data_IF_107523958815
#
_entry.id   IF_107523958815
#
_cell.length_a   1.000
_cell.length_b   1.000
_cell.length_c   1.000
_cell.angle_alpha   90.00
_cell.angle_beta   90.00
_cell.angle_gamma   90.00
#
_symmetry.space_group_name_H-M   'P 1'
#
loop_
_entity.id
_entity.type
_entity.pdbx_description
1 polymer ?
#
# COMPACT_ATOMS: atom_id res chain seq x y z
N UNK A 1 -3.50 2.19 -1.03
CA UNK A 1 -4.35 1.38 -0.31
C UNK A 1 -5.77 1.67 -0.07
N UNK A 2 -6.91 1.48 -0.68
CA UNK A 2 -6.83 0.76 -1.93
C UNK A 2 -7.08 1.41 -3.19
N UNK A 3 -6.98 2.83 -3.69
CA UNK A 3 -6.48 3.31 -4.73
C UNK A 3 -5.61 3.36 -5.95
N UNK A 4 -4.16 2.47 -5.17
CA UNK A 4 -3.30 2.02 -6.00
C UNK A 4 -2.52 3.58 -6.25
N UNK A 5 -2.80 4.64 -6.20
CA UNK A 5 -2.04 5.98 -6.63
C UNK A 5 -0.60 6.66 -5.68
N UNK A 6 0.34 7.01 -6.59
CA UNK A 6 1.47 7.23 -6.19
C UNK A 6 1.37 9.09 -5.94
N UNK A 7 2.02 9.67 -5.04
CA UNK A 7 1.85 10.99 -4.83
C UNK A 7 3.17 11.29 -5.01
N UNK A 8 3.44 12.74 -5.59
CA UNK A 8 4.73 13.03 -5.75
C UNK A 8 5.93 13.75 -4.43
N UNK A 9 6.74 14.25 -4.81
CA UNK A 9 7.49 15.21 -3.54
C UNK A 9 6.83 16.47 -3.45
N UNK A 10 6.12 17.18 -4.26
CA UNK A 10 5.61 18.42 -4.57
C UNK A 10 4.43 17.98 -3.85
N UNK A 11 3.71 17.42 -3.69
CA UNK A 11 2.56 16.90 -2.66
C UNK A 11 2.86 17.09 -1.33
N UNK A 12 4.19 16.17 -0.97
CA UNK A 12 5.09 16.09 0.37
C UNK A 12 5.19 17.59 0.93
N UNK A 13 6.05 17.73 -0.06
CA UNK A 13 6.44 19.54 0.49
C UNK A 13 4.91 20.92 0.69
N UNK A 14 3.86 20.04 0.08
CA UNK A 14 2.46 20.84 0.51
C UNK A 14 1.80 20.77 1.82
N UNK A 15 2.34 19.00 2.16
CA UNK A 15 1.63 17.90 3.72
C UNK A 15 2.51 18.30 4.60
N UNK A 16 4.00 19.26 4.15
CA UNK A 16 5.10 18.85 5.19
C UNK A 16 4.30 20.73 5.71
N UNK A 17 4.32 21.83 4.86
CA UNK A 17 3.58 23.38 5.00
C UNK A 17 2.97 22.90 5.91
N UNK A 18 1.61 22.18 5.96
CA UNK A 18 0.44 22.66 6.37
C UNK A 18 0.76 21.82 7.85
N UNK A 19 1.20 20.81 7.91
CA UNK A 19 1.67 19.96 9.02
C UNK A 19 2.55 21.21 10.01
N UNK A 20 3.31 21.46 9.70
CA UNK A 20 4.00 22.84 10.27
C UNK A 20 3.22 23.57 10.83
N UNK A 21 2.51 24.48 10.24
CA UNK A 21 1.36 25.51 10.19
C UNK A 21 -0.07 25.48 11.36
N UNK A 22 -0.41 23.82 11.26
CA UNK A 22 -1.40 23.68 12.07
C UNK A 22 -0.78 22.70 13.43
N UNK A 23 0.92 22.94 13.63
CA UNK A 23 1.51 21.53 14.76
C UNK A 23 0.62 20.04 14.56
N UNK A 24 0.63 19.75 13.79
CA UNK A 24 0.05 18.53 13.10
C UNK A 24 1.34 17.51 13.23
N UNK A 25 1.57 16.10 13.58
CA UNK A 25 2.47 15.18 13.31
C UNK A 25 2.12 14.38 12.07
N UNK A 26 2.67 14.04 11.39
CA UNK A 26 2.27 12.99 10.20
C UNK A 26 3.13 11.40 10.02
N UNK A 27 2.31 10.57 9.91
CA UNK A 27 1.81 9.27 9.64
C UNK A 27 2.23 8.51 8.61
N UNK A 28 3.31 8.54 7.80
CA UNK A 28 3.31 8.19 6.35
C UNK A 28 3.42 6.33 6.60
N UNK A 29 2.32 5.64 5.90
CA UNK A 29 2.66 4.50 5.33
C UNK A 29 2.78 4.21 4.34
N UNK A 30 4.13 3.49 4.36
CA UNK A 30 4.82 3.30 2.95
C UNK A 30 4.82 1.53 2.42
N UNK A 31 3.82 1.19 3.23
CA UNK A 31 3.34 -0.31 3.33
C UNK A 31 3.94 -1.01 1.62
N UNK A 32 3.93 -0.19 0.45
CA UNK A 32 3.79 -1.00 -0.69
C UNK A 32 4.54 0.09 -1.38
N UNK A 33 5.54 0.66 -1.21
CA UNK A 33 6.33 1.66 -1.98
C UNK A 33 7.40 0.98 -2.89
N UNK A 34 7.59 -0.23 -2.28
CA UNK A 34 8.40 -1.40 -3.69
C UNK A 34 8.05 -1.93 -4.77
N UNK A 35 6.45 -1.80 -4.60
CA UNK A 35 5.72 -2.25 -5.70
C UNK A 35 5.25 -1.13 -6.28
N UNK A 36 6.07 -0.59 -7.00
CA UNK A 36 5.38 0.41 -8.54
C UNK A 36 6.13 -0.58 -9.57
N UNK A 37 5.40 0.13 -10.83
CA UNK A 37 5.31 0.04 -12.18
C UNK A 37 6.06 1.18 -13.36
N UNK A 38 6.26 2.21 -12.73
CA UNK A 38 6.98 3.35 -13.50
C UNK A 38 8.28 3.14 -13.08
N UNK A 39 9.40 3.92 -13.78
CA UNK A 39 10.33 4.35 -14.14
C UNK A 39 11.12 4.55 -12.23
N UNK A 40 10.91 5.25 -11.80
CA UNK A 40 11.04 5.71 -10.62
C UNK A 40 10.13 5.65 -9.21
N UNK A 41 10.93 5.10 -8.08
CA UNK A 41 10.11 4.76 -7.09
C UNK A 41 9.72 6.01 -6.42
N UNK A 42 8.71 5.74 -5.71
CA UNK A 42 7.65 6.32 -5.17
C UNK A 42 8.82 7.47 -3.95
N UNK A 43 8.62 8.69 -3.57
CA UNK A 43 9.23 9.54 -2.94
C UNK A 43 9.11 9.31 -1.53
N UNK A 44 9.88 9.10 -0.54
CA UNK A 44 9.81 8.94 0.92
C UNK A 44 9.47 10.68 1.13
N UNK A 45 8.55 10.68 2.41
CA UNK A 45 8.52 12.24 2.78
C UNK A 45 9.82 12.88 3.92
N UNK A 46 10.37 11.90 4.33
CA UNK A 46 11.98 12.33 4.66
C UNK A 46 13.07 12.88 3.70
N UNK A 47 12.64 12.70 2.74
CA UNK A 47 13.45 13.72 1.53
C UNK A 47 12.69 15.18 1.50
N UNK A 48 11.84 15.42 1.60
CA UNK A 48 11.35 17.09 2.40
C UNK A 48 12.18 17.67 3.36
N UNK A 49 12.52 18.66 3.23
CA UNK A 49 13.46 18.97 4.01
C UNK A 49 12.74 19.75 5.80
N UNK A 50 12.91 19.04 6.53
CA UNK A 50 12.27 19.35 7.87
C UNK A 50 11.27 18.42 7.89
N UNK A 51 11.21 17.70 7.16
CA UNK A 51 9.39 16.47 7.54
C UNK A 51 10.28 15.31 8.46
N UNK A 52 11.56 15.32 9.06
CA UNK A 52 12.05 14.74 10.24
C UNK A 52 11.61 15.03 11.49
N UNK A 53 11.49 16.29 11.79
CA UNK A 53 11.57 16.82 12.67
C UNK A 53 9.47 16.63 13.11
N UNK A 54 8.67 16.28 11.83
CA UNK A 54 6.75 16.43 12.50
C UNK A 54 6.45 14.35 11.98
N UNK A 55 7.62 13.96 10.99
CA UNK A 55 7.05 13.19 10.37
C UNK A 55 7.83 11.95 11.43
N UNK A 56 6.92 10.93 10.91
CA UNK A 56 7.37 9.29 11.00
C UNK A 56 6.56 8.32 9.31
N UNK A 57 7.47 7.60 9.04
CA UNK A 57 7.69 6.81 7.90
C UNK A 57 7.33 5.39 8.48
N UNK A 58 6.69 4.72 8.15
CA UNK A 58 6.49 3.10 8.47
C UNK A 58 6.89 2.38 7.18
N UNK A 59 7.27 1.51 7.25
CA UNK A 59 7.25 0.32 6.18
C UNK A 59 7.67 -0.86 6.54
N UNK A 60 7.43 -2.05 5.95
CA UNK A 60 6.95 -3.24 5.89
C UNK A 60 7.91 -4.61 4.99
N UNK A 61 8.64 -5.43 5.74
CA UNK A 61 8.84 -6.60 4.99
C UNK A 61 7.94 -7.57 4.28
N UNK A 62 6.92 -7.59 4.62
CA UNK A 62 5.73 -8.31 4.07
C UNK A 62 5.93 -8.47 2.81
N UNK A 63 5.71 -7.34 1.65
CA UNK A 63 5.26 -7.17 1.15
C UNK A 63 6.44 -7.26 -0.16
N UNK A 64 7.11 -6.12 0.38
CA UNK A 64 8.98 -6.01 -0.32
C UNK A 64 9.80 -7.15 -0.57
N UNK A 65 9.59 -8.20 0.26
CA UNK A 65 10.52 -9.35 0.46
C UNK A 65 9.25 -10.16 0.65
N UNK A 66 7.98 -10.11 0.15
CA UNK A 66 7.26 -11.39 0.55
C UNK A 66 7.05 -12.55 1.90
N UNK A 67 7.43 -11.80 2.71
CA UNK A 67 7.30 -11.55 4.20
C UNK A 67 6.46 -11.77 5.02
N UNK A 68 5.19 -11.94 4.69
CA UNK A 68 4.31 -11.54 5.38
C UNK A 68 3.38 -12.12 6.59
N UNK A 69 3.96 -13.72 6.67
CA UNK A 69 4.14 -14.43 8.25
C UNK A 69 4.80 -14.15 8.91
N UNK A 70 6.22 -13.36 8.39
CA UNK A 70 7.31 -12.96 9.56
C UNK A 70 6.92 -12.24 10.29
N UNK A 71 5.70 -11.10 10.24
CA UNK A 71 5.16 -10.11 11.06
C UNK A 71 6.29 -8.78 11.41
N UNK A 72 7.41 -8.59 10.85
CA UNK A 72 8.30 -7.94 10.69
C UNK A 72 8.11 -6.37 10.04
N UNK A 73 8.29 -5.10 10.22
CA UNK A 73 8.48 -3.86 9.59
C UNK A 73 9.23 -2.71 10.42
N UNK A 74 9.25 -1.37 10.20
CA UNK A 74 10.16 -0.29 10.84
C UNK A 74 9.77 0.79 10.72
N UNK A 75 9.97 1.40 11.70
CA UNK A 75 9.38 2.77 11.32
C UNK A 75 10.97 4.00 11.57
N UNK A 76 10.60 4.60 10.89
CA UNK A 76 11.86 5.80 10.98
C UNK A 76 11.49 7.37 10.78
N UNK A 77 12.01 8.24 11.75
CA UNK A 77 11.62 9.60 11.00
C UNK A 77 11.49 10.11 12.65
N UNK A 78 10.85 11.38 13.09
CA UNK A 78 10.75 12.19 13.93
C UNK A 78 11.22 11.30 15.76
N UNK A 79 12.46 11.46 16.30
CA UNK A 79 12.72 11.15 17.12
C UNK A 79 12.21 11.42 18.44
N UNK A 80 10.97 11.86 19.04
CA UNK A 80 9.96 11.94 19.80
C UNK A 80 8.72 11.10 19.59
N UNK A 81 8.80 10.98 18.39
CA UNK A 81 7.62 9.58 17.87
C UNK A 81 8.21 8.40 18.15
N UNK A 82 9.19 8.19 17.97
CA UNK A 82 9.89 7.20 17.86
C UNK A 82 10.08 6.63 19.27
N UNK A 83 11.11 7.21 20.04
CA UNK A 83 11.15 7.19 21.57
C UNK A 83 9.78 6.62 22.30
N UNK A 84 8.21 7.44 21.86
CA UNK A 84 7.16 7.44 22.54
C UNK A 84 6.49 5.92 21.91
N UNK A 85 7.05 5.49 20.45
CA UNK A 85 6.56 4.15 19.77
C UNK A 85 7.18 3.08 20.72
N UNK A 86 8.47 2.97 20.77
CA UNK A 86 9.50 2.45 21.78
C UNK A 86 9.04 2.13 22.81
N UNK A 87 8.93 3.49 23.82
CA UNK A 87 8.33 2.99 24.78
C UNK A 87 7.22 2.31 25.07
N UNK A 88 5.82 2.70 23.85
CA UNK A 88 4.79 1.96 24.38
C UNK A 88 5.11 0.26 24.06
N UNK A 89 5.70 0.07 22.68
CA UNK A 89 5.92 -1.67 22.23
C UNK A 89 7.05 -2.61 24.00
N UNK A 90 7.60 -1.50 24.46
CA UNK A 90 8.28 -2.53 25.55
C UNK A 90 7.12 -2.85 26.52
N UNK A 91 6.08 -2.43 26.25
CA UNK A 91 4.98 -2.72 27.25
C UNK A 91 4.00 -4.12 26.58
N UNK A 92 3.53 -3.72 25.16
CA UNK A 92 2.62 -3.95 24.60
C UNK A 92 3.31 -5.59 23.86
N UNK A 93 4.30 -6.01 23.54
CA UNK A 93 4.76 -6.84 22.80
C UNK A 93 6.34 -7.67 22.96
N UNK A 94 6.87 -6.65 24.04
CA UNK A 94 8.63 -6.50 24.13
C UNK A 94 9.20 -6.76 23.36
N UNK A 95 9.04 -6.47 22.26
CA UNK A 95 9.87 -6.22 20.93
C UNK A 95 9.84 -7.18 19.87
N UNK A 96 10.03 -7.46 18.42
CA UNK A 96 9.78 -8.26 17.48
C UNK A 96 11.09 -9.91 18.22
N UNK A 97 10.72 -10.78 17.67
CA UNK A 97 11.41 -12.21 18.47
C UNK A 97 13.08 -11.70 17.37
N UNK A 98 14.02 -12.16 18.17
CA UNK A 98 15.34 -11.99 17.69
C UNK A 98 15.49 -12.23 16.55
N UNK A 99 15.76 -13.68 15.88
CA UNK A 99 15.39 -14.44 14.77
C UNK A 99 14.81 -13.63 13.75
N UNK A 100 13.75 -13.22 13.50
CA UNK A 100 13.20 -12.71 12.87
C UNK A 100 13.47 -11.05 12.61
N UNK A 101 14.43 -10.43 13.67
CA UNK A 101 14.88 -9.65 13.06
C UNK A 101 16.15 -9.64 12.32
N UNK A 102 17.30 -10.91 12.94
CA UNK A 102 17.97 -11.26 11.85
C UNK A 102 17.74 -11.16 10.60
N UNK A 103 16.83 -12.30 10.36
CA UNK A 103 16.21 -12.69 9.13
C UNK A 103 15.45 -11.19 8.30
N UNK A 104 15.15 -9.98 8.91
CA UNK A 104 14.87 -9.03 8.51
C UNK A 104 16.37 -7.71 7.72
N UNK A 105 17.19 -8.00 9.04
CA UNK A 105 18.76 -7.69 8.60
C UNK A 105 19.11 -8.12 7.68
N UNK A 106 19.35 -9.49 7.51
CA UNK A 106 19.94 -10.25 6.23
C UNK A 106 19.05 -9.71 5.14
N UNK A 107 17.40 -9.68 4.74
CA UNK A 107 16.73 -9.53 3.93
C UNK A 107 17.25 -7.95 3.11
N UNK A 108 17.11 -6.67 4.09
CA UNK A 108 17.54 -5.43 4.07
C UNK A 108 19.36 -5.29 3.72
N UNK A 109 19.81 -6.55 3.68
CA UNK A 109 21.21 -6.24 3.42
C UNK A 109 21.50 -6.81 2.29
N UNK A 110 20.94 -7.97 2.02
CA UNK A 110 21.37 -8.93 1.11
C UNK A 110 21.01 -8.26 -0.32
N UNK A 111 21.16 -9.12 -1.21
CA UNK A 111 20.57 -8.92 -3.02
C UNK A 111 19.25 -8.52 -2.79
N UNK A 112 19.41 -7.27 -3.70
CA UNK A 112 17.21 -6.89 -4.04
C UNK A 112 16.66 -7.38 -4.96
N UNK A 113 17.91 -8.17 -5.54
CA UNK A 113 17.32 -8.81 -6.78
C UNK A 113 15.88 -9.66 -6.84
N UNK A 114 15.51 -10.18 -5.60
CA UNK A 114 14.27 -10.88 -5.16
C UNK A 114 12.85 -9.72 -5.17
N UNK A 115 13.25 -8.55 -4.83
CA UNK A 115 12.59 -7.43 -4.97
C UNK A 115 11.86 -6.84 -6.31
N UNK A 116 12.92 -7.18 -7.41
CA UNK A 116 12.85 -6.49 -8.72
C UNK A 116 11.83 -7.73 -9.10
N UNK A 117 12.24 -9.29 -9.01
CA UNK A 117 11.29 -10.24 -9.43
C UNK A 117 9.78 -9.94 -9.00
N UNK A 118 9.84 -9.61 -7.21
CA UNK A 118 8.78 -9.31 -7.33
C UNK A 118 7.88 -8.38 -7.78
N UNK A 119 8.43 -7.36 -8.04
CA UNK A 119 8.16 -6.42 -8.81
C UNK A 119 7.55 -6.41 -10.16
N UNK A 120 8.30 -7.26 -10.76
CA UNK A 120 8.01 -7.72 -12.46
C UNK A 120 6.87 -8.86 -12.36
N UNK A 121 6.38 -9.28 -11.14
CA UNK A 121 5.80 -10.36 -11.43
C UNK A 121 4.62 -9.75 -10.77
N UNK A 122 3.82 -8.84 -10.19
CA UNK A 122 2.85 -7.65 -9.90
C UNK A 122 2.68 -7.24 -11.39
N UNK A 123 3.78 -6.52 -11.86
CA UNK A 123 3.71 -5.76 -13.36
C UNK A 123 2.38 -6.39 -14.13
N UNK A 124 3.58 -8.03 -14.35
CA UNK A 124 3.07 -8.63 -15.32
C UNK A 124 1.36 -9.09 -15.17
N UNK A 125 1.40 -9.33 -13.55
CA UNK A 125 -0.23 -9.78 -13.58
C UNK A 125 -1.02 -8.43 -13.19
N UNK A 126 -0.69 -7.00 -13.03
CA UNK A 126 -1.50 -5.72 -13.64
C UNK A 126 -1.88 -5.84 -15.06
N UNK A 127 -0.56 -6.31 -15.59
CA UNK A 127 -0.78 -6.05 -17.51
C UNK A 127 -2.51 -6.83 -17.75
N UNK A 128 -1.64 -8.12 -17.12
CA UNK A 128 -2.66 -9.08 -18.15
C UNK A 128 -4.52 -9.08 -17.18
N UNK A 129 -4.49 -8.56 -16.22
CA UNK A 129 -5.82 -7.79 -15.66
C UNK A 129 -6.27 -6.71 -16.22
N UNK A 130 -5.91 -5.73 -16.48
CA UNK A 130 -5.96 -4.72 -17.09
C UNK A 130 -6.19 -4.96 -18.57
N UNK A 131 -5.85 -5.55 -19.19
CA UNK A 131 -6.11 -6.37 -20.86
C UNK A 131 -7.13 -7.21 -20.30
N UNK A 132 -7.59 -7.56 -19.74
CA UNK A 132 -8.86 -8.89 -19.61
C UNK A 132 -10.20 -8.07 -19.01
N UNK A 133 -10.12 -7.07 -18.81
CA UNK A 133 -11.53 -5.95 -18.24
C UNK A 133 -12.14 -6.03 -19.65
N UNK A 134 -11.95 -5.17 -20.28
CA UNK A 134 -12.66 -4.97 -21.47
C UNK A 134 -13.25 -5.93 -22.27
N UNK A 135 -12.40 -7.40 -22.09
CA UNK A 135 -12.96 -8.30 -22.60
C UNK A 135 -14.29 -8.83 -21.76
N UNK A 136 -14.12 -8.65 -20.37
CA UNK A 136 -15.12 -8.90 -18.69
C UNK A 136 -16.10 -8.36 -19.27
N UNK A 137 -16.58 -6.89 -20.15
CA UNK A 137 -17.27 -6.09 -20.42
C UNK A 137 -16.81 -4.48 -19.41
N UNK A 138 -15.89 -4.44 -18.96
CA UNK A 138 -15.67 -3.23 -18.00
C UNK A 138 -15.18 -2.27 -18.96
N UNK A 139 -15.67 -0.94 -18.63
CA UNK A 139 -14.83 -0.26 -18.85
C UNK A 139 -13.44 0.02 -19.03
N UNK A 140 -13.00 0.74 -19.85
CA UNK A 140 -11.06 1.20 -19.31
C UNK A 140 -11.15 1.70 -18.00
N UNK A 141 -10.51 0.89 -17.48
CA UNK A 141 -9.65 1.10 -16.11
C UNK A 141 -8.20 1.70 -16.12
N UNK A 142 -7.90 2.79 -15.54
CA UNK A 142 -6.86 3.57 -15.16
C UNK A 142 -6.29 2.30 -14.59
N UNK A 143 -4.53 2.24 -15.54
CA UNK A 143 -3.40 1.17 -14.96
C UNK A 143 -3.32 1.90 -13.59
N UNK A 144 -3.34 0.84 -12.20
CA UNK A 144 -2.41 1.13 -11.24
C UNK A 144 -0.65 1.24 -11.55
N UNK A 145 -0.58 2.65 -10.95
CA UNK A 145 0.82 3.07 -11.05
C UNK A 145 1.69 2.44 -9.93
N UNK A 146 1.17 1.72 -8.71
CA UNK A 146 1.64 0.86 -7.73
C UNK A 146 0.85 0.23 -6.88
N UNK A 147 1.62 -0.66 -5.84
CA UNK A 147 0.35 -1.48 -5.17
C UNK A 147 0.52 -2.85 -5.74
N UNK A 148 -0.23 -4.12 -5.24
CA UNK A 148 -0.81 -5.19 -5.40
C UNK A 148 -2.14 -5.55 -5.52
N UNK A 149 -2.79 -3.94 -6.01
CA UNK A 149 -3.89 -3.49 -6.51
C UNK A 149 -4.90 -2.87 -7.49
N UNK A 150 -5.94 -3.28 -7.78
CA UNK A 150 -6.36 -2.67 -8.62
C UNK A 150 -7.58 -2.39 -8.20
N UNK A 151 -7.82 -0.90 -8.17
CA UNK A 151 -8.86 -0.25 -7.90
C UNK A 151 -10.37 -0.17 -8.94
N UNK A 152 -11.09 -0.63 -8.99
CA UNK A 152 -12.08 -0.91 -10.49
C UNK A 152 -13.28 -0.33 -10.40
N UNK A 153 -14.20 0.38 -11.13
CA UNK A 153 -15.34 0.87 -10.55
C UNK A 153 -16.25 -0.86 -11.15
N UNK A 154 -17.17 -0.26 -10.29
CA UNK A 154 -17.97 -1.79 -10.98
C UNK A 154 -18.44 -1.22 -12.55
N UNK A 155 -18.71 -2.39 -13.60
CA UNK A 155 -19.59 -2.45 -14.20
C UNK A 155 -20.63 -1.89 -14.79
N UNK A 156 -20.92 -0.70 -15.69
CA UNK A 156 -22.05 -0.30 -15.55
C UNK A 156 -23.24 -0.99 -15.52
N UNK A 157 -23.68 -2.27 -15.86
CA UNK A 157 -24.72 -3.33 -15.51
C UNK A 157 -24.39 -3.67 -14.28
N UNK A 158 -23.68 -3.78 -13.41
CA UNK A 158 -23.98 -3.81 -11.97
C UNK A 158 -23.89 -2.67 -11.06
N UNK A 159 -23.42 -1.18 -11.69
CA UNK A 159 -23.52 -0.27 -10.47
C UNK A 159 -24.38 -0.06 -9.70
N UNK A 160 -25.85 -0.95 -10.18
CA UNK A 160 -26.85 0.08 -9.70
C UNK A 160 -27.29 -1.18 -8.54
N UNK A 161 -26.27 -2.36 -8.57
CA UNK A 161 -26.55 -3.67 -7.46
C UNK A 161 -25.44 -3.69 -6.02
N UNK A 162 -24.64 -2.41 -6.36
CA UNK A 162 -24.06 -1.89 -5.15
C UNK A 162 -22.94 -3.19 -4.94
N UNK A 163 -21.88 -2.33 -4.66
CA UNK A 163 -19.97 -3.31 -4.13
C UNK A 163 -20.44 -4.68 -3.56
N UNK A 164 -20.95 -4.32 -2.37
CA UNK A 164 -21.05 -5.44 -1.64
C UNK A 164 -22.11 -6.36 -1.98
N UNK A 165 -23.05 -6.23 -2.49
CA UNK A 165 -23.81 -7.48 -3.60
C UNK A 165 -22.87 -8.15 -4.75
N UNK A 166 -22.21 -7.54 -5.24
CA UNK A 166 -21.89 -7.44 -6.76
C UNK A 166 -20.50 -8.22 -6.24
N UNK A 167 -19.54 -8.05 -4.91
CA UNK A 167 -18.49 -8.79 -4.62
C UNK A 167 -19.26 -10.24 -4.16
N UNK A 168 -20.47 -10.38 -3.68
CA UNK A 168 -20.96 -11.74 -2.89
C UNK A 168 -21.52 -12.68 -4.13
N UNK A 169 -21.53 -12.18 -5.64
CA UNK A 169 -22.39 -12.23 -6.87
C UNK A 169 -21.11 -13.12 -7.10
N UNK A 170 -20.15 -12.43 -7.41
CA UNK A 170 -19.04 -12.66 -8.04
C UNK A 170 -18.29 -14.17 -7.15
N UNK A 171 -18.41 -14.17 -5.89
CA UNK A 171 -17.57 -15.07 -5.25
C UNK A 171 -19.18 -16.45 -5.29
N UNK A 172 -20.29 -16.35 -5.19
CA UNK A 172 -20.52 -17.48 -5.27
C UNK A 172 -21.27 -17.76 -6.76
N UNK A 173 -21.23 -16.78 -7.57
CA UNK A 173 -21.30 -17.50 -9.28
C UNK A 173 -19.88 -17.80 -9.98
N UNK A 174 -18.88 -16.92 -9.61
CA UNK A 174 -18.13 -17.46 -10.61
C UNK A 174 -16.65 -17.66 -9.69
N UNK A 175 -16.94 -18.10 -8.54
CA UNK A 175 -15.38 -18.19 -7.26
C UNK A 175 -14.68 -17.55 -7.19
N UNK A 176 -15.07 -15.84 -7.55
CA UNK A 176 -14.30 -14.87 -7.72
C UNK A 176 -14.26 -13.66 -5.98
N UNK A 177 -12.86 -14.21 -5.10
CA UNK A 177 -13.18 -13.25 -4.35
C UNK A 177 -12.38 -11.64 -4.87
N UNK A 178 -13.59 -11.01 -4.28
CA UNK A 178 -12.99 -9.18 -4.46
C UNK A 178 -13.71 -8.30 -3.60
N UNK A 179 -12.48 -7.77 -2.71
CA UNK A 179 -13.07 -6.95 -1.70
C UNK A 179 -14.06 -5.53 -2.29
N UNK A 180 -15.33 -5.42 -1.64
CA UNK A 180 -16.09 -4.51 -2.02
C UNK A 180 -15.86 -3.24 -1.63
N UNK A 181 -16.07 -2.07 -2.20
CA UNK A 181 -15.34 -1.14 -2.28
C UNK A 181 -15.89 0.11 -0.65
N UNK A 182 -17.18 -0.57 -0.75
CA UNK A 182 -17.99 0.22 0.81
C UNK A 182 -17.57 -0.62 2.10
N UNK A 183 -16.31 -1.17 2.18
CA UNK A 183 -15.27 -1.91 3.08
C UNK A 183 -14.57 -0.87 3.37
N UNK A 184 -14.34 0.10 2.60
CA UNK A 184 -13.31 1.30 2.96
C UNK A 184 -13.72 2.39 2.98
N UNK A 185 -14.92 2.57 3.18
CA UNK A 185 -16.03 3.33 3.95
C UNK A 185 -16.82 3.85 2.15
N UNK A 186 -18.21 4.71 2.94
CA UNK A 186 -18.88 5.58 1.98
C UNK A 186 -18.35 5.41 0.34
N UNK A 187 -17.41 6.36 0.22
CA UNK A 187 -17.00 7.15 -0.72
C UNK A 187 -16.33 5.66 -1.84
N UNK A 188 -15.96 4.73 -0.96
CA UNK A 188 -15.59 3.38 -1.78
C UNK A 188 -16.47 2.98 -3.31
N UNK A 189 -18.15 3.23 -2.28
CA UNK A 189 -19.51 2.56 -2.82
C UNK A 189 -19.15 2.77 -4.68
N UNK A 190 -19.98 1.86 -5.07
CA UNK A 190 -19.32 1.63 -6.69
C UNK A 190 -17.84 1.25 -7.15
N UNK A 191 -16.98 0.51 -6.67
CA UNK A 191 -15.90 -0.18 -6.59
C UNK A 191 -15.66 -1.30 -5.97
N UNK A 192 -14.56 -2.01 -6.72
CA UNK A 192 -14.43 -3.15 -5.60
C UNK A 192 -12.93 -2.87 -5.58
N UNK A 193 -11.84 -3.78 -5.07
CA UNK A 193 -10.77 -3.68 -4.74
C UNK A 193 -10.00 -5.34 -5.38
N UNK A 194 -9.60 -5.09 -6.38
CA UNK A 194 -9.06 -6.95 -6.90
C UNK A 194 -7.20 -6.88 -6.38
N UNK A 195 -6.98 -7.96 -5.94
CA UNK A 195 -5.45 -8.85 -5.70
C UNK A 195 -5.07 -9.10 -6.96
N UNK A 196 -3.62 -8.45 -7.21
CA UNK A 196 -3.00 -8.87 -8.25
C UNK A 196 -1.94 -9.97 -7.72
#
# INVERSE_FOLDING_TARGET
NPTAQIVDLDFYKELVKIAKKYQVYILSDLAYSEIYFGKYPPPSILEVNGAKNIAVEFTTLSKTYAMAGWRIGFAVGNKTLIEALTKIKSYVDYGAFTPVQVAATAALNGSQRCVEEIRETYKKRRDVLIESFERAGWDKIPEPEASMFVWAPLPKKYKKMGSMKFAKNLMINADVAVAPGLAFGKGGEGFVRIGL
#
